data_IF_723081112322
#
_entry.id   IF_723081112322
#
_cell.length_a   1.000
_cell.length_b   1.000
_cell.length_c   1.000
_cell.angle_alpha   90.00
_cell.angle_beta   90.00
_cell.angle_gamma   90.00
#
_symmetry.space_group_name_H-M   'P 1'
#
loop_
_entity.id
_entity.type
_entity.pdbx_description
1 polymer ?
#
# COMPACT_ATOMS: atom_id res chain seq x y z
N UNK A 1 -5.94 18.89 8.89
CA UNK A 1 -6.89 19.35 7.32
C UNK A 1 -6.39 18.47 7.04
N UNK A 2 -7.24 18.18 5.44
CA UNK A 2 -6.84 17.86 4.10
C UNK A 2 -6.16 18.55 2.93
N UNK A 3 -5.41 18.08 2.35
CA UNK A 3 -5.34 18.76 0.95
C UNK A 3 -6.14 18.91 -0.18
N UNK A 4 -6.47 19.53 -1.42
CA UNK A 4 -7.67 19.26 -2.38
C UNK A 4 -7.48 17.76 -3.14
N UNK A 5 -5.99 16.81 -2.92
CA UNK A 5 -6.25 15.81 -3.26
C UNK A 5 -6.18 14.91 -2.70
N UNK A 6 -6.94 15.26 -0.84
CA UNK A 6 -6.86 14.11 -0.06
C UNK A 6 -5.21 14.07 1.13
N UNK A 7 -4.20 14.51 0.95
CA UNK A 7 -3.25 14.18 1.47
C UNK A 7 -3.59 15.25 3.43
N UNK A 8 -3.07 14.23 3.88
CA UNK A 8 -3.52 14.83 5.55
C UNK A 8 -1.92 15.75 5.39
N UNK A 9 -2.70 16.77 6.23
CA UNK A 9 -1.63 18.21 5.77
C UNK A 9 -1.70 18.32 7.85
N UNK A 10 -0.84 18.29 8.31
CA UNK A 10 -0.43 19.12 9.71
C UNK A 10 0.37 20.24 10.87
N UNK A 11 -0.21 20.46 11.50
CA UNK A 11 0.46 21.86 11.77
C UNK A 11 0.61 21.64 13.15
N UNK A 12 1.35 22.20 13.93
CA UNK A 12 1.73 21.99 15.94
C UNK A 12 2.46 22.07 15.79
N UNK A 13 3.15 21.79 17.32
CA UNK A 13 4.78 21.47 17.34
C UNK A 13 4.68 19.83 17.40
N UNK A 14 4.21 18.96 16.21
CA UNK A 14 4.31 18.04 15.85
C UNK A 14 5.23 17.98 14.34
N UNK A 15 5.97 18.26 14.18
CA UNK A 15 7.09 18.47 13.38
C UNK A 15 8.73 18.23 13.55
N UNK A 16 9.74 18.81 12.02
CA UNK A 16 10.59 18.67 12.50
C UNK A 16 11.12 19.89 11.78
N UNK A 17 12.29 19.78 12.30
CA UNK A 17 13.26 21.07 12.05
C UNK A 17 13.69 21.74 10.61
N UNK A 18 14.12 20.04 9.93
CA UNK A 18 14.51 19.71 8.53
C UNK A 18 15.36 18.68 8.36
N UNK A 19 15.42 18.51 7.53
CA UNK A 19 16.42 17.59 7.08
C UNK A 19 18.09 17.89 6.92
N UNK A 20 19.01 17.43 7.61
CA UNK A 20 20.39 17.74 8.06
C UNK A 20 21.25 17.87 6.41
N UNK A 21 21.50 19.21 6.00
CA UNK A 21 22.54 19.68 5.25
C UNK A 21 21.58 19.37 3.28
N UNK A 22 20.50 19.37 4.03
CA UNK A 22 19.39 19.30 3.13
C UNK A 22 18.03 20.71 2.29
N UNK A 23 18.50 21.25 2.98
CA UNK A 23 18.00 22.87 3.56
C UNK A 23 16.86 23.09 2.23
N UNK A 24 17.33 23.12 0.88
CA UNK A 24 16.37 22.80 0.00
C UNK A 24 14.68 22.09 -0.32
N UNK A 25 15.05 20.91 0.45
CA UNK A 25 14.08 19.66 0.62
C UNK A 25 13.13 19.63 1.88
N UNK A 26 14.12 20.51 3.18
CA UNK A 26 13.55 20.93 3.85
C UNK A 26 12.17 21.79 4.12
N UNK A 27 12.32 23.14 2.82
CA UNK A 27 11.66 23.80 2.56
C UNK A 27 10.65 22.89 2.24
N UNK A 28 10.82 22.58 1.29
CA UNK A 28 9.53 21.37 0.15
C UNK A 28 8.40 20.84 1.32
N UNK A 29 9.25 20.59 2.53
CA UNK A 29 7.84 19.54 3.33
C UNK A 29 7.32 20.46 3.65
N UNK A 30 7.13 21.75 3.88
CA UNK A 30 5.96 23.05 4.52
C UNK A 30 5.30 23.59 3.67
N UNK A 31 4.04 24.00 3.43
CA UNK A 31 3.87 25.14 2.51
C UNK A 31 3.49 26.29 2.73
N UNK A 32 3.96 28.05 2.61
CA UNK A 32 3.45 29.23 3.13
C UNK A 32 3.22 29.08 4.33
N UNK A 33 1.85 28.36 4.53
CA UNK A 33 1.37 28.72 5.90
C UNK A 33 1.51 27.91 6.50
N UNK A 34 2.69 27.14 6.49
CA UNK A 34 3.43 25.72 7.54
C UNK A 34 2.77 25.16 7.89
N UNK A 35 1.82 24.31 7.18
CA UNK A 35 1.47 23.32 7.07
C UNK A 35 2.60 22.12 6.62
N UNK A 36 2.97 20.95 7.55
CA UNK A 36 3.40 19.57 6.88
C UNK A 36 2.90 18.97 6.42
N UNK A 37 3.36 18.57 4.68
CA UNK A 37 3.16 17.69 4.24
C UNK A 37 3.29 16.08 4.36
N UNK A 38 2.44 15.02 4.95
CA UNK A 38 2.84 14.09 5.05
C UNK A 38 2.90 13.02 4.52
N UNK A 39 2.63 13.03 3.32
CA UNK A 39 2.80 12.55 2.16
C UNK A 39 1.69 11.58 2.23
N UNK A 40 0.79 11.00 2.87
CA UNK A 40 -0.37 10.21 3.24
C UNK A 40 -1.36 10.79 2.70
N UNK A 41 -2.13 10.17 2.24
CA UNK A 41 -3.50 10.14 1.92
C UNK A 41 -4.60 9.52 3.16
N UNK A 42 -5.93 10.26 3.34
CA UNK A 42 -6.19 10.11 3.82
C UNK A 42 -7.63 10.50 4.29
N UNK A 43 -8.90 9.58 4.67
CA UNK A 43 -10.22 9.99 4.78
C UNK A 43 -10.45 10.56 6.25
N UNK A 44 -11.24 11.69 6.56
CA UNK A 44 -11.19 12.78 7.39
C UNK A 44 -12.40 12.57 7.74
N UNK A 45 -13.40 12.02 8.72
CA UNK A 45 -14.91 12.11 9.33
C UNK A 45 -15.07 13.49 9.84
N UNK A 46 -16.19 13.55 10.17
CA UNK A 46 -17.16 14.73 10.76
C UNK A 46 -16.81 14.42 12.18
N UNK A 47 -16.55 13.48 12.36
CA UNK A 47 -16.63 13.25 14.20
C UNK A 47 -14.95 13.33 14.65
N UNK A 48 -13.84 13.60 13.58
CA UNK A 48 -12.79 14.05 13.83
C UNK A 48 -11.94 12.65 14.03
N UNK A 49 -12.30 11.79 13.15
CA UNK A 49 -11.54 10.28 13.21
C UNK A 49 -11.03 10.37 11.37
N UNK A 50 -9.62 10.29 11.90
CA UNK A 50 -8.58 10.05 10.79
C UNK A 50 -8.11 8.64 10.22
N UNK A 51 -8.76 8.47 8.53
CA UNK A 51 -8.36 6.80 8.25
C UNK A 51 -7.17 6.36 7.38
N UNK A 52 -6.01 6.85 7.15
CA UNK A 52 -4.82 6.56 6.71
C UNK A 52 -5.47 5.66 5.12
N UNK A 53 -5.34 6.41 3.97
CA UNK A 53 -6.01 5.24 2.75
C UNK A 53 -4.17 4.32 2.21
N UNK A 54 -3.13 5.57 2.39
CA UNK A 54 -1.88 4.99 1.87
C UNK A 54 -0.88 6.11 1.52
N UNK A 55 0.64 5.60 1.12
CA UNK A 55 1.33 6.70 0.87
C UNK A 55 0.62 7.44 -0.72
N UNK A 56 0.72 8.80 -0.83
CA UNK A 56 0.33 9.69 -2.03
C UNK A 56 0.81 8.79 -3.32
N UNK A 57 1.93 8.92 -3.14
CA UNK A 57 3.06 8.23 -4.33
C UNK A 57 2.82 6.97 -4.68
N UNK A 58 2.48 5.75 -3.81
CA UNK A 58 2.29 4.06 -4.27
C UNK A 58 0.49 3.86 -4.29
N UNK A 59 -0.21 4.88 -3.58
CA UNK A 59 -1.95 4.78 -4.56
C UNK A 59 -1.94 4.50 -5.41
N UNK A 60 -2.78 3.66 -6.24
CA UNK A 60 -3.26 3.19 -7.07
C UNK A 60 -4.76 4.00 -8.04
N UNK A 61 -4.39 4.44 -8.51
CA UNK A 61 -5.44 5.44 -9.29
C UNK A 61 -6.30 4.89 -10.27
N UNK A 62 -7.94 3.74 -10.41
CA UNK A 62 -8.22 3.39 -11.16
C UNK A 62 -8.85 4.42 -12.78
N UNK A 63 -9.09 3.11 -13.72
CA UNK A 63 -9.30 4.55 -14.57
C UNK A 63 -10.85 4.90 -14.27
N UNK A 64 -11.77 3.85 -13.46
CA UNK A 64 -12.83 5.18 -12.72
C UNK A 64 -12.13 6.26 -11.50
N UNK A 65 -11.35 6.69 -11.24
CA UNK A 65 -10.77 7.28 -10.61
C UNK A 65 -10.59 6.80 -9.38
N UNK A 66 -11.36 5.67 -9.01
CA UNK A 66 -11.22 5.52 -7.41
C UNK A 66 -9.91 5.07 -7.07
N UNK A 67 -9.45 5.82 -5.69
CA UNK A 67 -7.87 5.10 -4.88
C UNK A 67 -7.80 3.95 -3.96
N UNK A 68 -7.05 3.30 -4.44
CA UNK A 68 -6.99 1.99 -3.84
C UNK A 68 -5.37 2.23 -3.50
N UNK A 69 -4.98 1.89 -2.09
CA UNK A 69 -4.35 1.47 -1.40
C UNK A 69 -3.55 -0.13 -1.83
N UNK A 70 -2.12 -0.44 -2.68
CA UNK A 70 -2.11 -1.55 -2.77
C UNK A 70 -1.61 -2.44 -1.94
N UNK A 71 -0.68 -1.46 -0.82
CA UNK A 71 -0.05 -2.42 0.44
C UNK A 71 -1.44 -3.08 1.32
N UNK A 72 -2.46 -2.65 1.27
CA UNK A 72 -3.84 -3.14 2.26
C UNK A 72 -4.28 -4.70 1.51
N UNK A 73 -4.51 -4.41 0.49
CA UNK A 73 -4.75 -5.54 -0.26
C UNK A 73 -3.18 -6.93 -0.32
N UNK A 74 -2.22 -6.21 -0.62
CA UNK A 74 -1.15 -7.25 -0.68
C UNK A 74 -1.31 -7.88 0.93
N UNK A 75 -0.83 -6.98 1.95
CA UNK A 75 -1.15 -7.32 3.35
C UNK A 75 -2.05 -8.64 3.59
N UNK A 76 -3.40 -8.20 3.00
CA UNK A 76 -4.38 -8.98 3.53
C UNK A 76 -4.45 -10.47 2.47
N UNK A 77 -4.14 -10.67 1.35
CA UNK A 77 -3.42 -11.49 0.39
C UNK A 77 -2.63 -12.32 1.53
N UNK A 78 -1.56 -11.65 1.78
CA UNK A 78 -0.27 -12.40 2.50
C UNK A 78 -0.85 -12.75 3.78
N UNK A 79 -2.17 -12.77 4.57
CA UNK A 79 -2.31 -13.18 5.72
C UNK A 79 -2.76 -14.53 5.63
N UNK A 80 -2.99 -15.50 4.01
CA UNK A 80 -2.93 -16.77 3.84
C UNK A 80 -1.46 -17.37 3.59
N UNK A 81 -1.27 -18.66 4.80
CA UNK A 81 -0.01 -19.22 4.56
C UNK A 81 0.28 -19.86 3.45
N UNK A 82 -0.09 -20.02 2.53
CA UNK A 82 0.21 -20.30 1.60
C UNK A 82 0.75 -19.19 0.14
N UNK A 83 0.94 -17.92 0.73
CA UNK A 83 1.21 -17.26 0.28
C UNK A 83 2.48 -16.12 0.73
N UNK A 84 3.34 -16.31 0.10
CA UNK A 84 4.92 -15.88 0.36
C UNK A 84 4.93 -14.36 0.14
N UNK A 85 4.64 -13.97 -1.06
CA UNK A 85 4.56 -12.26 -1.72
C UNK A 85 3.25 -12.31 -2.07
N UNK A 86 2.88 -10.80 -2.57
CA UNK A 86 1.79 -10.43 -3.31
C UNK A 86 1.96 -8.92 -3.65
N UNK A 87 1.84 -8.75 -5.15
CA UNK A 87 2.53 -7.42 -5.44
C UNK A 87 0.94 -7.05 -6.37
N UNK A 88 0.39 -5.96 -5.82
CA UNK A 88 -0.96 -5.02 -6.79
C UNK A 88 -0.70 -4.58 -7.70
N UNK A 89 -1.19 -4.35 -8.81
CA UNK A 89 -1.30 -4.02 -10.05
C UNK A 89 -2.45 -3.19 -10.93
N UNK A 90 -2.60 -2.15 -10.74
CA UNK A 90 -4.04 -1.84 -11.16
C UNK A 90 -4.01 -0.29 -11.92
N UNK A 91 -2.77 0.50 -11.79
CA UNK A 91 -3.08 2.00 -12.26
C UNK A 91 -3.34 2.23 -13.33
N UNK A 92 -4.35 3.10 -13.32
CA UNK A 92 -5.18 3.33 -15.06
C UNK A 92 -6.19 2.33 -15.49
N UNK A 93 -6.31 1.14 -15.01
CA UNK A 93 -6.91 0.27 -14.92
C UNK A 93 -8.49 0.25 -14.41
N UNK A 94 -9.49 -0.81 -15.27
CA UNK A 94 -10.58 -0.54 -15.22
C UNK A 94 -10.84 -1.93 -13.78
N UNK A 95 -9.77 -2.55 -13.51
CA UNK A 95 -9.74 -3.56 -12.33
C UNK A 95 -8.12 -3.95 -11.78
N UNK A 96 -8.29 -4.08 -10.90
CA UNK A 96 -6.80 -4.58 -9.96
C UNK A 96 -6.35 -5.97 -10.16
N UNK A 97 -5.17 -6.60 -10.39
CA UNK A 97 -4.48 -7.39 -10.43
C UNK A 97 -3.57 -7.79 -9.41
N UNK A 98 -3.36 -9.04 -8.85
CA UNK A 98 -2.21 -9.46 -8.31
C UNK A 98 -1.34 -10.21 -8.56
N UNK A 99 -0.06 -10.46 -8.60
CA UNK A 99 0.82 -10.98 -9.11
C UNK A 99 1.51 -11.73 -7.64
N UNK A 100 1.20 -13.34 -7.60
CA UNK A 100 1.01 -14.00 -6.41
C UNK A 100 2.40 -14.78 -6.12
N UNK A 101 3.30 -14.56 -4.88
CA UNK A 101 4.56 -16.45 -5.05
C UNK A 101 3.55 -16.92 -4.06
N UNK A 102 3.66 -18.53 -4.30
CA UNK A 102 3.00 -19.22 -3.29
C UNK A 102 4.44 -19.49 -2.06
N UNK A 103 4.31 -19.85 -1.06
CA UNK A 103 4.85 -20.47 -0.26
C UNK A 103 4.92 -21.92 -0.63
N UNK A 104 6.16 -22.43 -0.94
CA UNK A 104 6.63 -23.47 -1.41
C UNK A 104 6.69 -24.92 -0.31
N UNK A 105 6.31 -24.50 0.91
CA UNK A 105 6.72 -25.23 1.91
C UNK A 105 4.98 -26.03 2.09
N UNK A 106 4.82 -24.75 2.43
CA UNK A 106 3.33 -24.80 3.17
C UNK A 106 2.24 -25.33 1.68
N UNK A 107 2.37 -24.96 0.87
CA UNK A 107 1.52 -25.23 -0.72
C UNK A 107 1.76 -27.32 -0.70
N UNK A 108 3.36 -27.44 -0.54
CA UNK A 108 3.50 -28.98 -0.63
C UNK A 108 3.10 -29.76 0.07
N UNK A 109 3.35 -29.49 1.57
CA UNK A 109 2.64 -29.80 2.35
C UNK A 109 1.33 -30.41 1.91
N UNK A 110 0.68 -29.57 2.35
CA UNK A 110 -0.67 -29.25 1.40
C UNK A 110 -0.83 -30.30 0.66
N UNK A 111 -0.35 -30.24 -0.63
CA UNK A 111 -0.39 -31.23 -1.75
C UNK A 111 -0.37 -32.55 -1.63
N UNK A 112 0.89 -32.85 -0.76
CA UNK A 112 1.24 -34.14 0.39
C UNK A 112 0.56 -34.57 0.97
N UNK A 113 -0.53 -33.84 1.18
CA UNK A 113 -1.59 -34.25 2.47
C UNK A 113 -2.84 -34.68 1.51
N UNK A 114 -2.93 -34.06 0.50
CA UNK A 114 -3.90 -34.32 -0.51
C UNK A 114 -3.33 -35.72 -1.69
N UNK A 115 -2.59 -36.26 -1.47
CA UNK A 115 -2.08 -36.99 -2.82
C UNK A 115 -1.93 -36.09 -3.82
N UNK A 116 -1.48 -35.51 -3.76
CA UNK A 116 -1.36 -34.84 -5.46
C UNK A 116 0.19 -34.50 -5.46
N UNK A 117 0.63 -35.36 -6.61
CA UNK A 117 1.98 -34.94 -7.39
C UNK A 117 2.85 -33.58 -7.77
N UNK A 118 3.68 -33.39 -7.29
CA UNK A 118 4.42 -31.91 -7.90
C UNK A 118 5.88 -32.29 -7.82
N UNK A 119 6.63 -31.43 -8.50
CA UNK A 119 7.91 -31.54 -8.61
C UNK A 119 8.57 -30.43 -8.77
N UNK A 120 7.77 -29.07 -9.48
CA UNK A 120 8.16 -27.86 -9.64
C UNK A 120 7.00 -26.86 -8.97
N UNK A 121 7.56 -25.22 -8.67
CA UNK A 121 6.81 -24.06 -8.46
C UNK A 121 5.61 -24.12 -9.22
N UNK A 122 5.92 -24.37 -10.79
CA UNK A 122 5.19 -24.55 -11.83
C UNK A 122 3.83 -25.38 -11.66
N UNK A 123 3.81 -27.11 -11.00
CA UNK A 123 2.64 -27.72 -10.82
C UNK A 123 2.06 -26.93 -10.02
N UNK A 124 2.96 -26.37 -8.63
CA UNK A 124 2.12 -26.03 -7.12
C UNK A 124 0.92 -24.48 -7.92
N UNK A 125 1.73 -24.51 -8.64
CA UNK A 125 0.37 -23.21 -9.06
C UNK A 125 -0.41 -23.44 -10.12
N UNK A 126 -1.11 -25.08 -10.18
CA UNK A 126 -1.58 -25.08 -11.57
C UNK A 126 -2.81 -26.75 -10.64
N UNK A 127 -2.44 -26.73 -9.92
CA UNK A 127 -2.95 -28.05 -8.69
C UNK A 127 -3.76 -27.12 -7.64
#
# INVERSE_FOLDING_TARGET
MSSDDGELLLRGPIGFAGYKGQEADSIKTKDAEGWLHSGDLADIYDNGYVVIVGRKKDVLITSGGKNISPEFIENKVKASPYISEAIVIGDGRRYITALIELDPDAVGHYLQKKGIAYTTLKDMATN
#
